data_IF_167036518327
#
_entry.id   IF_167036518327
#
_cell.length_a   1.000
_cell.length_b   1.000
_cell.length_c   1.000
_cell.angle_alpha   90.00
_cell.angle_beta   90.00
_cell.angle_gamma   90.00
#
_symmetry.space_group_name_H-M   'P 1'
#
loop_
_entity.id
_entity.type
_entity.pdbx_description
1 polymer ?
#
# COMPACT_ATOMS: atom_id res chain seq x y z
N UNK A 1 45.40 0.64 -24.22
CA UNK A 1 44.16 -0.01 -24.64
C UNK A 1 43.05 0.73 -23.54
N UNK A 2 42.51 1.93 -24.72
CA UNK A 2 40.98 2.47 -23.53
C UNK A 2 40.32 1.83 -23.84
N UNK A 3 39.52 0.98 -22.81
CA UNK A 3 38.81 -0.04 -23.01
C UNK A 3 37.32 1.25 -23.06
N UNK A 4 36.65 0.58 -24.50
CA UNK A 4 34.98 0.96 -24.66
C UNK A 4 34.68 1.13 -23.42
N UNK A 5 34.09 1.91 -22.65
CA UNK A 5 32.57 1.32 -21.84
C UNK A 5 31.94 1.12 -22.34
N UNK A 6 30.85 0.04 -22.13
CA UNK A 6 29.41 -0.02 -22.77
C UNK A 6 28.79 0.90 -22.59
N UNK A 7 27.94 1.83 -23.55
CA UNK A 7 26.96 2.59 -22.95
C UNK A 7 26.06 2.08 -22.33
N UNK A 8 25.55 2.68 -21.43
CA UNK A 8 24.83 2.72 -20.41
C UNK A 8 23.41 2.53 -20.76
N UNK A 9 22.73 1.12 -20.30
CA UNK A 9 21.25 1.05 -21.50
C UNK A 9 20.28 1.65 -21.01
N UNK A 10 19.56 2.59 -21.86
CA UNK A 10 18.48 3.42 -21.63
C UNK A 10 18.00 3.14 -20.00
N UNK A 11 17.82 4.23 -18.93
CA UNK A 11 16.63 4.62 -18.28
C UNK A 11 15.43 4.06 -18.18
N UNK A 12 14.82 3.40 -17.80
CA UNK A 12 12.94 3.02 -18.30
C UNK A 12 12.20 3.52 -17.26
N UNK A 13 11.36 3.86 -17.69
CA UNK A 13 10.60 4.75 -16.85
C UNK A 13 9.07 3.98 -16.73
N UNK A 14 7.81 3.67 -16.25
CA UNK A 14 6.59 3.20 -15.79
C UNK A 14 5.74 3.77 -15.15
N UNK A 15 4.98 4.03 -16.24
CA UNK A 15 3.29 4.69 -15.47
C UNK A 15 2.49 3.91 -15.38
N UNK A 16 1.52 4.17 -13.83
CA UNK A 16 0.56 2.76 -13.45
C UNK A 16 -0.43 3.59 -13.96
N UNK A 17 -1.53 3.06 -14.74
CA UNK A 17 -2.59 3.84 -15.41
C UNK A 17 -3.67 4.14 -14.39
N UNK A 18 -3.86 3.28 -13.13
CA UNK A 18 -4.73 3.19 -12.72
C UNK A 18 -5.85 2.90 -13.45
N UNK A 19 -7.39 3.03 -12.80
CA UNK A 19 -8.74 2.56 -14.03
C UNK A 19 -8.49 3.20 -15.23
N UNK A 20 -8.33 2.18 -15.93
CA UNK A 20 -8.01 2.85 -17.68
C UNK A 20 -9.20 2.13 -18.11
N UNK A 21 -9.84 2.38 -19.07
CA UNK A 21 -11.27 1.26 -20.09
C UNK A 21 -10.21 0.93 -20.89
N UNK A 22 -9.64 1.83 -21.55
CA UNK A 22 -8.79 1.42 -22.93
C UNK A 22 -7.24 1.71 -23.07
N UNK A 23 -6.62 0.40 -22.23
CA UNK A 23 -5.00 1.07 -21.75
C UNK A 23 -4.69 1.19 -23.36
N UNK A 24 -4.48 0.67 -23.87
CA UNK A 24 -3.86 -0.03 -25.55
C UNK A 24 -4.32 1.51 -26.50
N UNK A 25 -5.33 2.35 -26.33
CA UNK A 25 -4.78 3.65 -26.62
C UNK A 25 -4.49 5.14 -26.43
N UNK A 26 -4.01 4.33 -25.29
CA UNK A 26 -2.99 5.73 -24.55
C UNK A 26 -1.72 5.56 -25.09
N UNK A 27 -1.63 7.04 -25.68
CA UNK A 27 -0.20 7.70 -26.37
C UNK A 27 0.52 8.54 -25.66
N UNK A 28 -0.42 9.15 -24.66
CA UNK A 28 0.16 10.32 -24.03
C UNK A 28 -0.11 10.20 -22.60
N UNK A 29 0.41 10.52 -21.49
CA UNK A 29 0.51 10.88 -20.04
C UNK A 29 0.50 12.40 -19.90
N UNK A 30 -1.28 12.57 -19.55
CA UNK A 30 -1.05 14.15 -19.41
C UNK A 30 -1.27 14.32 -17.86
N UNK A 31 -0.52 16.03 -17.15
CA UNK A 31 -0.88 15.90 -15.96
C UNK A 31 -1.97 16.16 -15.42
N UNK A 32 -2.44 16.73 -14.15
CA UNK A 32 -3.40 16.78 -13.69
C UNK A 32 -4.18 18.05 -14.00
N UNK A 33 -3.35 19.07 -13.90
CA UNK A 33 -3.54 20.50 -14.50
C UNK A 33 -3.83 20.38 -16.18
N UNK A 34 -3.39 19.54 -16.73
CA UNK A 34 -3.74 19.68 -18.44
C UNK A 34 -5.52 18.86 -18.32
N UNK A 35 -5.39 18.44 -17.34
CA UNK A 35 -6.53 17.55 -17.43
C UNK A 35 -8.44 18.03 -16.88
N UNK A 36 -7.78 18.97 -16.16
CA UNK A 36 -8.76 20.07 -15.36
C UNK A 36 -9.20 19.54 -13.99
N UNK A 37 -8.19 18.89 -13.56
CA UNK A 37 -8.67 17.42 -12.32
C UNK A 37 -8.12 18.31 -11.42
N UNK A 38 -8.23 18.43 -10.07
CA UNK A 38 -7.81 18.38 -8.93
C UNK A 38 -6.56 17.58 -8.63
N UNK A 39 -5.28 17.98 -7.26
CA UNK A 39 -4.84 17.51 -6.70
C UNK A 39 -5.21 16.49 -5.51
N UNK A 40 -5.10 15.65 -5.11
CA UNK A 40 -5.67 15.08 -3.84
C UNK A 40 -5.57 16.41 -2.67
N UNK A 41 -6.59 16.19 -1.25
CA UNK A 41 -6.42 17.56 -0.51
C UNK A 41 -4.96 17.67 0.09
N UNK A 42 -4.42 16.41 0.32
CA UNK A 42 -3.65 16.36 1.05
C UNK A 42 -1.80 16.73 0.29
N UNK A 43 -1.87 16.78 -0.99
CA UNK A 43 -1.11 16.82 -1.91
C UNK A 43 -1.02 18.31 -2.04
N UNK A 44 0.25 18.93 -2.35
CA UNK A 44 0.77 20.15 -3.04
C UNK A 44 0.02 20.84 -4.26
N UNK A 45 0.00 21.76 -4.32
CA UNK A 45 -0.96 21.80 -5.50
C UNK A 45 -0.31 22.32 -6.36
N UNK A 46 1.33 22.22 -6.49
CA UNK A 46 2.19 21.90 -7.51
C UNK A 46 2.36 20.66 -8.26
N UNK A 47 1.83 19.51 -7.32
CA UNK A 47 1.83 18.55 -7.71
C UNK A 47 0.74 18.02 -9.09
N UNK A 48 -0.34 19.19 -9.34
CA UNK A 48 -1.29 19.00 -10.31
C UNK A 48 -0.73 19.27 -11.67
N UNK A 49 1.26 19.84 -11.65
CA UNK A 49 1.72 19.83 -13.02
C UNK A 49 2.50 18.61 -13.22
N UNK A 50 2.72 17.83 -12.38
CA UNK A 50 3.05 17.18 -12.75
C UNK A 50 2.97 15.19 -13.39
N UNK A 51 3.47 14.38 -13.91
CA UNK A 51 3.20 13.19 -14.23
C UNK A 51 4.17 12.63 -13.47
N UNK A 52 3.81 11.26 -12.82
CA UNK A 52 4.71 10.41 -11.76
C UNK A 52 4.27 9.09 -12.63
N UNK A 53 5.90 8.63 -12.38
CA UNK A 53 6.79 7.38 -12.92
C UNK A 53 7.37 6.55 -11.87
N UNK A 54 7.88 5.33 -12.50
CA UNK A 54 8.89 4.57 -11.64
C UNK A 54 9.59 3.78 -12.87
N UNK A 55 11.28 3.91 -12.17
CA UNK A 55 12.02 3.12 -12.80
C UNK A 55 11.54 1.58 -12.35
N UNK A 56 11.09 1.36 -11.28
CA UNK A 56 10.33 0.16 -11.07
C UNK A 56 8.84 -0.77 -11.77
N UNK A 57 8.69 -1.26 -12.36
CA UNK A 57 8.08 -2.05 -12.99
C UNK A 57 6.66 -2.39 -11.82
N UNK A 58 7.35 -3.11 -11.20
CA UNK A 58 6.08 -3.52 -9.79
C UNK A 58 5.97 -2.66 -9.02
N UNK A 59 6.71 -1.59 -8.79
CA UNK A 59 6.14 0.29 -8.06
C UNK A 59 4.50 0.59 -8.86
N UNK A 60 5.20 0.52 -10.58
CA UNK A 60 4.09 0.73 -11.14
C UNK A 60 2.99 0.28 -11.65
N UNK A 61 3.17 -1.05 -11.18
CA UNK A 61 1.94 -2.28 -11.14
C UNK A 61 1.05 -2.03 -10.06
N UNK A 62 1.54 -1.61 -8.82
CA UNK A 62 1.29 -1.94 -7.67
C UNK A 62 0.87 0.19 -7.39
N UNK A 63 1.02 0.75 -7.80
CA UNK A 63 0.00 2.29 -7.61
C UNK A 63 -0.80 1.91 -9.05
N UNK A 64 -0.74 1.53 -9.90
CA UNK A 64 -1.66 1.24 -10.82
C UNK A 64 -3.16 0.02 -10.08
N UNK A 65 -2.76 -0.70 -9.66
CA UNK A 65 -4.11 -1.84 -8.58
C UNK A 65 -4.54 -0.69 -7.77
N UNK A 66 -3.88 -0.04 -6.56
CA UNK A 66 -3.87 1.31 -5.87
C UNK A 66 -5.01 2.09 -6.77
N UNK A 67 -4.83 2.42 -7.82
CA UNK A 67 -5.91 2.78 -8.62
C UNK A 67 -7.46 2.08 -9.69
N UNK A 68 -7.35 1.11 -8.81
CA UNK A 68 -8.30 -0.09 -9.31
C UNK A 68 -7.84 -0.21 -10.67
N UNK A 69 -6.81 -0.22 -11.20
CA UNK A 69 -6.30 -0.57 -12.83
C UNK A 69 -5.59 -1.80 -12.94
N UNK A 70 -5.07 -2.57 -13.84
CA UNK A 70 -4.42 -3.46 -14.00
C UNK A 70 -3.25 -3.37 -15.21
N UNK A 71 -2.72 -2.01 -15.55
CA UNK A 71 -2.58 -1.32 -17.07
C UNK A 71 -0.91 -0.57 -16.52
N UNK A 72 0.14 -0.93 -17.36
CA UNK A 72 1.15 0.14 -16.75
C UNK A 72 1.93 0.53 -18.29
N UNK A 73 2.25 1.43 -18.62
CA UNK A 73 3.00 2.13 -19.46
C UNK A 73 4.49 2.03 -19.50
N UNK A 74 5.02 1.83 -20.40
CA UNK A 74 6.28 2.33 -20.36
C UNK A 74 6.12 4.20 -20.95
N UNK A 75 6.83 4.62 -20.56
CA UNK A 75 6.73 6.56 -20.61
C UNK A 75 8.25 6.93 -21.10
N UNK A 76 8.45 7.73 -21.98
CA UNK A 76 9.71 8.34 -22.76
C UNK A 76 9.64 9.65 -21.85
N UNK A 77 10.04 10.58 -21.42
CA UNK A 77 10.15 12.16 -21.09
C UNK A 77 10.26 12.42 -22.00
N UNK A 78 10.74 12.51 -23.27
CA UNK A 78 11.92 13.44 -24.05
C UNK A 78 13.10 14.28 -23.45
N UNK A 79 13.06 14.83 -23.70
CA UNK A 79 13.70 16.50 -22.78
C UNK A 79 13.36 16.93 -21.22
N UNK A 80 12.29 17.05 -20.93
CA UNK A 80 11.68 16.70 -19.83
C UNK A 80 12.78 16.32 -18.25
N UNK A 81 13.01 16.93 -17.22
CA UNK A 81 14.14 16.29 -16.51
C UNK A 81 13.14 15.41 -15.43
N UNK A 82 13.82 14.46 -15.43
CA UNK A 82 13.38 13.28 -14.10
C UNK A 82 14.05 14.15 -12.83
N UNK A 83 12.91 14.31 -11.82
CA UNK A 83 12.88 14.51 -10.43
C UNK A 83 12.39 14.13 -9.49
N UNK A 84 13.12 13.36 -8.22
CA UNK A 84 12.49 12.52 -7.37
C UNK A 84 11.20 12.97 -6.85
N UNK A 85 10.46 11.89 -6.76
CA UNK A 85 9.30 12.24 -6.61
C UNK A 85 9.56 11.91 -4.76
N UNK A 86 8.41 13.42 -4.23
CA UNK A 86 8.77 13.91 -3.06
C UNK A 86 8.24 12.87 -1.88
N UNK A 87 6.91 12.07 -2.36
CA UNK A 87 6.52 11.50 -1.37
C UNK A 87 6.85 9.52 -1.44
N UNK A 88 8.18 9.61 -2.62
CA UNK A 88 8.76 8.04 -2.99
C UNK A 88 9.66 8.29 -3.32
N UNK A 89 10.53 9.28 -2.54
CA UNK A 89 12.00 9.45 -3.13
C UNK A 89 12.96 8.43 -3.94
N UNK A 90 12.70 6.93 -3.40
CA UNK A 90 13.64 5.73 -3.79
C UNK A 90 13.25 4.99 -5.13
N UNK A 91 11.29 4.65 -5.21
CA UNK A 91 10.94 4.56 -6.15
C UNK A 91 10.32 5.36 -7.19
N UNK A 92 10.19 6.64 -7.25
CA UNK A 92 9.02 7.39 -7.87
C UNK A 92 10.05 8.55 -8.32
N UNK A 93 9.78 8.97 -9.62
CA UNK A 93 9.77 9.88 -9.98
C UNK A 93 8.58 11.06 -10.71
N UNK A 94 8.71 12.18 -10.98
CA UNK A 94 7.69 12.88 -11.58
C UNK A 94 8.77 13.94 -12.86
N UNK A 95 7.78 14.53 -14.21
CA UNK A 95 8.02 15.18 -14.57
C UNK A 95 7.06 15.64 -15.06
N UNK A 96 7.74 17.30 -14.93
CA UNK A 96 7.05 18.47 -15.24
C UNK A 96 6.92 18.79 -16.52
N UNK A 97 5.09 18.26 -16.37
CA UNK A 97 4.23 18.23 -18.14
C UNK A 97 4.09 17.00 -18.12
N UNK A 98 3.48 16.72 -19.21
CA UNK A 98 3.03 15.52 -20.19
C UNK A 98 4.61 14.37 -20.81
N UNK A 99 4.30 13.75 -21.07
CA UNK A 99 5.13 12.52 -21.33
C UNK A 99 4.35 11.46 -22.30
N UNK A 100 5.24 11.10 -22.90
CA UNK A 100 4.38 9.93 -24.15
C UNK A 100 4.65 8.79 -23.68
N UNK A 101 3.49 7.86 -23.82
CA UNK A 101 3.67 6.74 -23.81
C UNK A 101 4.21 5.50 -25.20
N UNK A 102 5.27 4.78 -24.96
CA UNK A 102 5.56 4.14 -25.95
C UNK A 102 5.41 2.87 -25.82
N UNK A 103 5.30 1.64 -24.82
CA UNK A 103 4.48 0.44 -24.82
C UNK A 103 3.67 0.49 -23.89
N UNK A 104 2.21 -0.81 -23.54
CA UNK A 104 1.22 -0.60 -22.54
C UNK A 104 1.64 -2.13 -22.41
N UNK A 105 1.31 -2.43 -21.03
CA UNK A 105 0.93 -3.69 -20.55
C UNK A 105 0.04 -4.14 -19.78
N UNK A 106 -0.77 -4.79 -20.04
CA UNK A 106 -2.09 -5.15 -19.46
C UNK A 106 -2.15 -6.24 -18.39
N UNK A 107 -1.98 -6.45 -17.40
CA UNK A 107 -1.83 -7.27 -16.70
C UNK A 107 -3.17 -8.17 -16.79
N UNK A 108 -3.25 -9.36 -16.52
CA UNK A 108 -4.82 -10.48 -16.69
C UNK A 108 -5.14 -10.14 -14.80
N UNK A 109 -6.51 -10.35 -14.17
CA UNK A 109 -6.49 -10.48 -13.34
C UNK A 109 -6.09 -11.42 -12.27
N UNK A 110 -5.65 -11.95 -12.35
CA UNK A 110 -5.02 -13.51 -11.85
C UNK A 110 -3.45 -13.27 -11.44
N UNK A 111 -2.54 -12.80 -12.14
CA UNK A 111 -1.18 -12.15 -12.34
C UNK A 111 -1.42 -10.51 -10.96
N UNK A 112 -2.43 -10.13 -11.17
CA UNK A 112 -2.35 -8.94 -10.43
C UNK A 112 -1.61 -9.15 -9.09
N UNK A 113 -1.11 -8.54 -8.71
CA UNK A 113 -0.30 -8.46 -6.98
C UNK A 113 -1.15 -8.48 -6.34
N UNK A 114 -1.11 -9.38 -5.05
CA UNK A 114 -1.67 -9.15 -4.07
C UNK A 114 -1.37 -7.99 -3.19
N UNK A 115 -1.91 -7.89 -1.68
CA UNK A 115 -2.17 -6.36 -0.93
C UNK A 115 -0.78 -6.79 -0.14
N UNK A 116 -0.39 -8.03 0.17
CA UNK A 116 1.27 -8.04 0.32
C UNK A 116 2.51 -7.91 -0.50
N UNK A 117 2.44 -8.09 -1.49
CA UNK A 117 2.92 -8.04 -2.93
C UNK A 117 3.31 -6.61 -3.22
N UNK A 118 2.32 -5.27 -3.07
CA UNK A 118 2.23 -4.06 -3.73
C UNK A 118 2.53 -3.69 -2.28
N UNK A 119 2.53 -4.49 -0.83
CA UNK A 119 3.17 -3.42 0.11
C UNK A 119 4.83 -3.65 -0.01
N UNK A 120 4.90 -4.94 -0.11
CA UNK A 120 6.58 -5.16 -0.33
C UNK A 120 7.12 -4.32 -1.66
N UNK A 121 6.34 -3.79 -2.78
CA UNK A 121 7.28 -2.98 -3.55
C UNK A 121 6.89 -1.50 -3.37
N UNK A 122 6.59 -1.18 -2.19
CA UNK A 122 6.28 0.35 -2.37
C UNK A 122 6.86 0.75 -0.39
N UNK A 123 7.43 -0.76 -0.32
CA UNK A 123 8.02 -0.61 1.28
C UNK A 123 8.88 0.26 1.55
N UNK A 124 9.98 0.48 0.41
CA UNK A 124 11.50 1.50 0.76
C UNK A 124 10.98 2.51 0.94
N UNK A 125 10.14 2.69 0.65
CA UNK A 125 9.93 4.47 1.07
C UNK A 125 8.48 4.78 2.11
N UNK A 126 7.89 3.41 2.59
CA UNK A 126 7.17 3.37 3.39
C UNK A 126 7.32 3.77 5.02
N UNK A 127 7.31 5.26 5.47
CA UNK A 127 7.38 5.81 6.64
C UNK A 127 6.56 6.32 7.41
N UNK A 128 6.52 5.71 9.05
CA UNK A 128 5.66 6.24 9.91
C UNK A 128 5.80 8.21 10.07
N UNK A 129 4.96 8.56 10.87
CA UNK A 129 5.00 9.73 11.00
C UNK A 129 6.05 10.81 12.12
N UNK A 130 7.18 10.05 12.19
CA UNK A 130 8.15 10.21 12.92
C UNK A 130 9.39 9.56 12.21
N UNK A 131 9.02 9.54 10.96
CA UNK A 131 9.97 9.17 10.01
C UNK A 131 10.95 7.76 10.09
N UNK A 132 10.65 7.02 11.16
CA UNK A 132 11.27 5.70 10.87
C UNK A 132 10.09 4.64 9.75
N UNK A 133 10.95 3.62 9.41
CA UNK A 133 10.56 2.78 8.25
C UNK A 133 9.41 1.58 8.95
N UNK A 134 8.43 2.10 7.95
CA UNK A 134 6.87 0.74 8.48
C UNK A 134 7.62 -0.35 8.34
N UNK A 135 8.34 -0.90 7.76
CA UNK A 135 8.60 -2.42 7.89
C UNK A 135 10.25 -2.43 8.35
N UNK A 136 10.15 -3.32 8.77
CA UNK A 136 11.96 -4.03 8.89
C UNK A 136 12.05 -4.81 7.38
N UNK A 137 13.27 -5.15 7.20
CA UNK A 137 14.15 -5.62 5.82
C UNK A 137 13.84 -7.02 5.91
N UNK A 138 13.04 -7.81 6.60
CA UNK A 138 12.67 -9.13 6.54
C UNK A 138 11.03 -8.66 6.31
N UNK A 139 10.42 -7.69 5.69
CA UNK A 139 9.14 -7.63 5.87
C UNK A 139 7.67 -7.50 6.95
N UNK A 140 8.72 -7.78 8.07
CA UNK A 140 7.42 -7.58 9.27
C UNK A 140 7.15 -6.23 9.32
N UNK A 141 6.04 -5.84 9.86
CA UNK A 141 5.87 -4.50 10.35
C UNK A 141 6.14 -3.64 11.80
N UNK A 142 7.07 -2.88 11.85
CA UNK A 142 7.35 -2.10 13.06
C UNK A 142 6.08 -1.38 13.43
N UNK A 143 6.23 -1.76 14.91
CA UNK A 143 4.60 -1.84 15.89
C UNK A 143 4.58 0.16 15.05
N UNK A 144 3.14 1.33 15.03
CA UNK A 144 2.95 2.13 14.40
C UNK A 144 3.59 3.18 15.59
N UNK A 145 3.75 4.41 15.48
CA UNK A 145 4.10 5.10 16.43
C UNK A 145 3.02 5.41 17.55
N UNK A 146 1.90 5.20 17.51
CA UNK A 146 0.44 5.80 18.36
C UNK A 146 0.66 3.88 19.21
N UNK A 147 0.40 2.68 18.64
CA UNK A 147 0.80 1.68 19.38
C UNK A 147 2.12 1.72 20.15
N UNK A 148 3.09 1.96 20.17
CA UNK A 148 4.36 2.35 20.98
C UNK A 148 3.82 2.96 21.58
N UNK A 149 3.35 4.56 21.42
CA UNK A 149 3.05 5.13 22.83
C UNK A 149 1.64 4.48 23.73
N UNK A 150 0.92 3.24 23.49
CA UNK A 150 0.39 1.97 24.28
C UNK A 150 1.36 1.20 24.58
N UNK A 151 2.74 1.25 24.64
CA UNK A 151 3.27 -0.21 25.05
C UNK A 151 3.68 -1.07 24.23
N UNK A 152 2.85 -1.29 22.64
CA UNK A 152 2.87 -2.24 21.94
C UNK A 152 4.43 -2.06 21.48
N UNK A 153 4.95 -3.58 20.99
CA UNK A 153 6.45 -3.84 20.93
C UNK A 153 6.30 -4.01 19.43
N UNK A 154 7.61 -4.05 18.84
CA UNK A 154 7.57 -4.32 17.37
C UNK A 154 6.99 -6.19 16.99
N UNK A 155 7.69 -6.81 18.20
CA UNK A 155 7.61 -8.54 18.27
C UNK A 155 5.84 -8.54 18.17
N UNK A 156 5.07 -7.43 18.60
CA UNK A 156 3.75 -7.96 18.90
C UNK A 156 3.14 -7.86 17.41
N UNK A 157 3.66 -7.56 16.42
CA UNK A 157 2.98 -7.10 15.01
C UNK A 157 3.61 -8.53 14.15
N UNK A 158 3.81 -9.22 14.89
CA UNK A 158 4.70 -10.32 13.84
C UNK A 158 3.93 -11.52 13.53
N UNK A 159 2.90 -11.73 14.73
CA UNK A 159 1.77 -12.76 13.48
C UNK A 159 0.76 -12.06 12.74
N UNK A 160 0.95 -10.95 11.99
CA UNK A 160 0.51 -10.43 11.15
C UNK A 160 1.10 -11.04 9.79
N UNK A 161 2.44 -11.39 9.73
CA UNK A 161 3.18 -12.05 9.21
C UNK A 161 3.53 -11.07 8.20
N UNK A 162 4.38 -11.48 6.86
CA UNK A 162 5.16 -10.42 6.38
C UNK A 162 4.75 -9.69 5.22
N UNK A 163 5.13 -8.07 5.44
CA UNK A 163 3.85 -7.29 4.19
C UNK A 163 2.96 -7.11 4.75
N UNK A 164 2.45 -7.20 6.17
CA UNK A 164 1.20 -7.16 6.32
C UNK A 164 0.40 -5.38 5.84
N UNK A 165 -0.49 -5.07 4.88
CA UNK A 165 -1.00 -4.42 4.95
C UNK A 165 -1.36 -2.92 5.90
N UNK A 166 -0.78 -1.97 6.40
CA UNK A 166 -1.04 -1.64 7.53
C UNK A 166 -2.09 -0.55 7.57
N UNK A 167 -2.76 -0.50 6.47
CA UNK A 167 -4.51 0.40 6.44
C UNK A 167 -4.85 -0.48 6.89
N UNK A 168 -4.77 -1.85 7.17
CA UNK A 168 -5.83 -2.68 7.70
C UNK A 168 -5.72 -2.89 9.35
N UNK A 169 -4.87 -2.46 10.08
CA UNK A 169 -4.86 -1.96 11.31
C UNK A 169 -5.49 -1.40 11.78
N UNK A 170 -6.37 -1.38 13.12
CA UNK A 170 -7.28 0.26 13.32
C UNK A 170 -7.46 -0.04 14.96
N UNK A 171 -6.53 1.28 15.48
CA UNK A 171 -6.53 1.51 16.45
C UNK A 171 -7.66 1.60 17.14
N UNK A 172 -8.61 0.93 18.48
CA UNK A 172 -9.38 1.39 18.95
C UNK A 172 -9.14 2.57 20.48
N UNK A 173 -10.09 3.36 20.72
CA UNK A 173 -9.75 4.22 21.91
C UNK A 173 -9.26 3.57 23.41
N UNK A 174 -9.29 2.18 23.27
CA UNK A 174 -9.11 1.39 24.79
C UNK A 174 -8.07 1.06 24.42
N UNK A 175 -7.14 1.52 23.75
CA UNK A 175 -5.87 0.50 23.07
C UNK A 175 -5.65 -0.44 22.39
N UNK A 176 -6.92 -1.12 22.38
CA UNK A 176 -6.66 -2.49 21.42
C UNK A 176 -6.65 -1.79 20.13
N UNK A 177 -5.89 -2.86 19.52
CA UNK A 177 -5.55 -2.80 18.18
C UNK A 177 -6.79 -3.87 16.85
N UNK A 178 -7.29 -3.15 16.43
CA UNK A 178 -8.37 -4.49 15.46
C UNK A 178 -7.12 -4.65 14.05
N UNK A 179 -7.60 -6.00 13.92
CA UNK A 179 -7.20 -6.19 12.39
C UNK A 179 -8.00 -6.95 11.44
N UNK A 180 -8.40 -6.37 10.24
CA UNK A 180 -9.20 -7.23 9.46
C UNK A 180 -8.57 -7.77 8.25
N UNK A 181 -8.86 -9.13 7.42
CA UNK A 181 -8.26 -9.81 6.61
C UNK A 181 -8.90 -9.27 5.60
N UNK A 182 -8.47 -9.74 4.33
CA UNK A 182 -9.43 -9.90 2.77
C UNK A 182 -10.80 -10.31 2.93
N UNK A 183 -11.50 -11.23 3.94
CA UNK A 183 -12.84 -11.63 4.06
C UNK A 183 -13.25 -10.13 5.00
N UNK A 184 -12.73 -9.62 5.70
CA UNK A 184 -12.99 -8.84 6.78
C UNK A 184 -13.36 -9.32 8.09
N UNK A 185 -12.98 -10.29 7.94
CA UNK A 185 -12.52 -11.20 9.43
C UNK A 185 -11.94 -10.77 10.37
N UNK A 186 -12.94 -10.07 11.59
CA UNK A 186 -11.90 -9.08 12.53
C UNK A 186 -11.02 -9.72 13.43
N UNK A 187 -9.79 -9.32 13.95
CA UNK A 187 -9.20 -10.31 14.84
C UNK A 187 -8.64 -8.82 16.08
N UNK A 188 -8.55 -9.01 16.89
CA UNK A 188 -7.68 -8.04 18.34
C UNK A 188 -6.55 -8.49 18.75
N UNK A 189 -5.81 -7.42 19.18
CA UNK A 189 -4.67 -7.46 19.84
C UNK A 189 -5.03 -6.48 21.09
N UNK A 190 -4.01 -6.81 22.17
CA UNK A 190 -4.24 -6.13 23.39
C UNK A 190 -3.12 -5.12 23.35
N UNK A 191 -3.27 -4.46 24.82
CA UNK A 191 -1.87 -3.77 24.91
C UNK A 191 -1.35 -4.39 25.87
N UNK A 192 -0.57 -4.50 26.44
CA UNK A 192 -0.15 -4.34 27.42
C UNK A 192 -0.03 -4.02 28.93
N UNK A 193 -0.89 -5.09 29.53
CA UNK A 193 -1.46 -4.42 30.98
C UNK A 193 -2.80 -4.35 30.65
N UNK A 194 -3.48 -4.65 29.69
CA UNK A 194 -4.96 -4.54 29.33
C UNK A 194 -5.76 -5.26 30.54
N UNK A 195 -6.69 -4.86 30.89
CA UNK A 195 -7.74 -4.87 32.07
C UNK A 195 -9.23 -6.45 31.52
N UNK A 196 -8.66 -7.33 31.95
CA UNK A 196 -9.56 -8.47 31.77
C UNK A 196 -8.80 -9.41 30.66
N UNK A 197 -7.18 -9.40 30.57
CA UNK A 197 -6.80 -10.73 30.04
C UNK A 197 -6.48 -11.53 31.32
N UNK A 198 -6.77 -11.30 32.38
CA UNK A 198 -6.60 -12.97 33.33
C UNK A 198 -5.98 -13.63 32.91
N UNK A 199 -4.44 -13.56 32.62
CA UNK A 199 -3.46 -14.02 32.35
C UNK A 199 -3.50 -14.76 30.69
N UNK A 200 -4.53 -14.49 30.15
CA UNK A 200 -4.52 -14.83 28.78
C UNK A 200 -3.75 -14.03 27.53
N UNK A 201 -3.38 -15.02 26.43
CA UNK A 201 -2.28 -13.66 25.88
C UNK A 201 -3.10 -12.37 24.97
N UNK A 202 -1.98 -11.80 24.94
CA UNK A 202 -2.75 -10.62 24.61
C UNK A 202 -2.36 -10.68 23.10
N UNK A 203 -2.03 -11.06 22.05
CA UNK A 203 -0.98 -11.20 20.59
C UNK A 203 -1.66 -12.88 20.23
N UNK A 204 -1.85 -12.72 19.35
CA UNK A 204 -2.14 -14.57 18.22
C UNK A 204 -0.97 -15.15 18.81
N UNK A 205 -0.81 -16.31 18.66
CA UNK A 205 0.27 -17.38 18.88
C UNK A 205 0.65 -18.14 17.42
N UNK A 206 -0.24 -17.47 16.75
CA UNK A 206 -0.21 -18.62 15.03
C UNK A 206 -0.55 -16.90 14.41
N UNK A 207 0.12 -17.23 12.95
CA UNK A 207 0.29 -16.49 12.00
C UNK A 207 -1.00 -15.98 10.82
N UNK A 208 -1.41 -14.54 10.60
CA UNK A 208 -1.62 -14.44 9.25
C UNK A 208 -1.11 -14.02 7.89
N UNK A 209 -0.02 -15.23 8.10
CA UNK A 209 0.84 -15.18 6.36
C UNK A 209 -0.31 -15.67 5.41
N UNK A 210 -1.83 -16.37 5.22
CA UNK A 210 -2.20 -16.65 4.43
C UNK A 210 -3.05 -15.72 3.97
N UNK A 211 -3.72 -14.46 4.74
CA UNK A 211 -4.90 -13.87 4.59
C UNK A 211 -3.71 -12.50 3.36
N UNK A 212 -4.47 -11.21 2.83
CA UNK A 212 -3.89 -10.20 1.72
C UNK A 212 -3.56 -10.81 0.70
N UNK A 213 -3.58 -12.31 0.37
CA UNK A 213 -2.88 -13.15 -0.75
C UNK A 213 -4.03 -12.66 -2.38
N UNK A 214 -4.81 -12.60 -2.01
CA UNK A 214 -5.99 -12.44 -3.21
C UNK A 214 -5.47 -11.58 -3.97
N UNK A 215 -5.28 -11.93 -5.44
CA UNK A 215 -4.42 -11.15 -6.70
C UNK A 215 -5.57 -9.71 -6.97
N UNK A 216 -4.85 -8.67 -7.17
CA UNK A 216 -5.94 -7.47 -7.67
C UNK A 216 -6.65 -6.70 -6.38
N UNK A 217 -6.48 -7.41 -5.38
CA UNK A 217 -7.69 -6.95 -4.25
C UNK A 217 -6.91 -5.92 -2.94
N UNK A 218 -6.83 -4.86 -3.36
CA UNK A 218 -6.66 -3.44 -2.16
C UNK A 218 -8.23 -2.73 -2.18
N UNK A 219 -8.67 -2.62 -0.99
CA UNK A 219 -9.97 -2.23 -1.15
C UNK A 219 -9.53 -0.88 -0.18
N UNK A 220 -10.02 0.63 -0.71
CA UNK A 220 -10.51 1.48 0.09
C UNK A 220 -10.65 1.00 1.86
N UNK A 221 -9.63 1.22 3.14
CA UNK A 221 -9.68 1.01 4.31
C UNK A 221 -11.00 1.78 5.17
N UNK A 222 -11.10 2.49 4.74
CA UNK A 222 -12.09 3.41 5.19
C UNK A 222 -13.40 2.95 4.74
N UNK A 223 -13.95 2.77 3.52
CA UNK A 223 -14.70 1.93 3.21
C UNK A 223 -15.01 0.36 3.65
N UNK A 224 -13.46 -0.31 3.98
CA UNK A 224 -13.54 -1.66 4.45
C UNK A 224 -13.65 -1.60 6.19
N UNK A 225 -13.37 -0.55 6.72
CA UNK A 225 -13.64 -0.48 8.22
C UNK A 225 -15.58 -0.16 8.02
N UNK A 226 -15.88 0.31 7.49
CA UNK A 226 -17.22 0.81 7.68
C UNK A 226 -18.05 -0.36 6.89
N UNK A 227 -17.38 -0.91 6.28
CA UNK A 227 -18.28 -2.33 5.77
C UNK A 227 -18.43 -3.28 7.12
N UNK A 228 -17.11 -3.18 7.73
CA UNK A 228 -17.00 -4.10 9.19
C UNK A 228 -17.52 -3.52 10.28
N UNK A 229 -18.14 -2.15 10.75
CA UNK A 229 -19.10 -1.46 11.29
C UNK A 229 -20.70 -1.71 11.54
N UNK A 230 -20.92 -1.70 10.10
CA UNK A 230 -22.35 -1.83 9.17
C UNK A 230 -22.41 -3.42 9.84
N UNK A 231 -21.45 -4.46 9.00
CA UNK A 231 -22.26 -6.06 9.55
C UNK A 231 -21.78 -6.04 11.31
N UNK A 232 -20.96 -5.70 12.16
CA UNK A 232 -21.42 -5.38 13.52
C UNK A 232 -22.60 -4.77 14.26
N UNK A 233 -23.01 -3.82 13.57
CA UNK A 233 -23.92 -2.91 13.89
C UNK A 233 -25.88 -4.05 13.55
N UNK A 234 -25.39 -4.68 12.25
CA UNK A 234 -26.55 -5.39 11.85
C UNK A 234 -26.54 -6.25 12.90
N UNK A 235 -25.31 -7.43 12.65
CA UNK A 235 -26.11 -8.72 13.20
C UNK A 235 -25.39 -8.54 14.93
N UNK A 236 -25.91 -7.61 15.66
CA UNK A 236 -24.72 -7.33 17.05
C UNK A 236 -24.34 -8.58 17.69
N UNK A 237 -24.86 -8.91 18.61
CA UNK A 237 -24.38 -10.28 19.97
C UNK A 237 -23.62 -11.07 18.63
N UNK A 238 -24.20 -11.49 17.59
CA UNK A 238 -23.70 -12.75 16.72
C UNK A 238 -22.20 -12.47 15.82
N UNK A 239 -22.34 -11.22 15.61
CA UNK A 239 -21.17 -10.66 14.98
C UNK A 239 -20.27 -10.28 15.97
N UNK A 240 -20.23 -9.43 17.11
CA UNK A 240 -19.04 -9.67 17.97
C UNK A 240 -18.71 -11.21 18.46
N UNK A 241 -19.59 -12.15 18.64
CA UNK A 241 -18.69 -13.59 18.65
C UNK A 241 -18.29 -13.99 17.42
N UNK A 242 -17.98 -13.33 16.11
CA UNK A 242 -16.88 -13.33 15.01
C UNK A 242 -15.88 -12.72 15.38
N UNK A 243 -15.47 -11.91 16.18
CA UNK A 243 -14.10 -11.43 16.79
C UNK A 243 -13.16 -12.17 16.81
N UNK A 244 -11.97 -12.29 16.59
CA UNK A 244 -11.29 -13.42 16.81
C UNK A 244 -10.17 -13.22 17.71
N UNK A 245 -10.15 -13.53 19.12
CA UNK A 245 -9.42 -12.92 19.97
C UNK A 245 -8.21 -13.84 20.09
N UNK A 246 -7.04 -13.25 20.80
CA UNK A 246 -6.18 -14.09 20.48
C UNK A 246 -5.41 -15.00 21.18
N UNK A 247 -6.39 -15.63 21.82
CA UNK A 247 -6.71 -16.92 22.69
C UNK A 247 -7.06 -17.64 22.09
N UNK A 248 -8.35 -17.25 20.97
CA UNK A 248 -9.00 -18.73 20.14
C UNK A 248 -8.18 -19.62 18.92
N UNK A 249 -7.06 -19.22 19.03
CA UNK A 249 -6.36 -19.85 18.05
C UNK A 249 -5.62 -20.70 18.43
#
# INVERSE_FOLDING_TARGET
>A
MKGKRRPALPVRYWHGLGLCLDPYNVRRIETAQMRGHGVRDDASPESAGYVYASTSWEAALAFSVLGRGNAVCEVKPDSLLAEPDPDFPTLGVRFRGPVRAVSVKVVEPEALPNAREIVKALAADYRWTDNTPQYFDDGYLRAPPLSRSRGYADEDFRWLGQWWPWHFLFPNANGTEMVLDEHGQPYLMFPPGYPGLNGRPRVPTSSLDGAWTRPGFYPNHVDWLRRHQQRMHAGGTAALAQIRLPWEW
#
